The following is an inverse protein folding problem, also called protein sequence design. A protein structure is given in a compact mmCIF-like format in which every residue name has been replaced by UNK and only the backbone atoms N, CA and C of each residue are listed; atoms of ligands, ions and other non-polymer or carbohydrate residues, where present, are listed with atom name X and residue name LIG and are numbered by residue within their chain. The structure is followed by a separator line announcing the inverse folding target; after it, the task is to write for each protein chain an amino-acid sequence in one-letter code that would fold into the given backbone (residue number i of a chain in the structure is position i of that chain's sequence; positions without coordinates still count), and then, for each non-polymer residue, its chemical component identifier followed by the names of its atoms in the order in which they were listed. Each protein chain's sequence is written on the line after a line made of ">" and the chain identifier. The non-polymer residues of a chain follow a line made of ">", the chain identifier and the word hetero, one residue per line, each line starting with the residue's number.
data_IF_562515595986
#
_entry.id   IF_562515595986
#
_cell.length_a   1.000
_cell.length_b   1.000
_cell.length_c   1.000
_cell.angle_alpha   90.00
_cell.angle_beta   90.00
_cell.angle_gamma   90.00
#
_symmetry.space_group_name_H-M   'P 1'
#
loop_
_entity.id
_entity.type
_entity.pdbx_description
1 polymer ?
#
# COMPACT_ATOMS: atom_id res chain seq x y z
N UNK A 1 44.96 5.79 -18.04
CA UNK A 1 45.31 6.22 -17.07
C UNK A 1 44.26 6.51 -16.36
N UNK A 2 43.19 5.52 -15.61
CA UNK A 2 43.49 4.85 -14.37
C UNK A 2 43.74 5.83 -13.33
N UNK A 3 42.96 5.85 -12.28
CA UNK A 3 42.45 4.94 -11.51
C UNK A 3 40.88 6.16 -10.53
N UNK A 4 39.60 5.46 -10.64
CA UNK A 4 39.09 4.12 -9.36
C UNK A 4 39.09 5.01 -7.61
N UNK A 5 38.08 4.31 -7.04
CA UNK A 5 37.70 4.28 -5.81
C UNK A 5 36.71 5.87 -5.42
N UNK A 6 35.75 5.03 -5.16
CA UNK A 6 35.28 3.84 -3.98
C UNK A 6 34.05 3.90 -4.05
N UNK A 7 34.24 2.26 -3.87
CA UNK A 7 33.05 1.16 -3.81
C UNK A 7 32.71 0.52 -2.56
N UNK A 8 31.80 0.40 -2.33
CA UNK A 8 30.83 -0.17 -0.79
C UNK A 8 29.72 0.74 -0.54
N UNK A 9 28.10 0.61 -0.49
CA UNK A 9 28.18 -1.02 -0.13
C UNK A 9 26.23 -1.30 -1.10
N UNK A 10 26.43 -1.46 -2.00
CA UNK A 10 25.37 -2.53 -2.62
C UNK A 10 25.59 -3.62 -2.32
N UNK A 11 24.43 -4.21 -1.02
CA UNK A 11 24.04 -5.45 -1.00
C UNK A 11 23.11 -5.69 -2.03
N UNK A 12 22.80 -5.89 -3.59
CA UNK A 12 21.64 -6.50 -3.86
C UNK A 12 21.74 -7.94 -3.88
N UNK A 13 21.00 -8.36 -3.03
CA UNK A 13 20.87 -9.90 -2.72
C UNK A 13 20.25 -9.99 -4.34
N UNK A 14 20.68 -10.34 -5.24
CA UNK A 14 20.44 -11.26 -6.45
C UNK A 14 19.27 -12.11 -6.28
N UNK A 15 18.65 -12.18 -6.44
CA UNK A 15 17.74 -13.32 -6.39
C UNK A 15 18.09 -14.43 -7.43
N UNK A 16 18.44 -15.45 -6.87
CA UNK A 16 19.22 -16.32 -8.25
C UNK A 16 18.22 -17.34 -8.61
N UNK A 17 17.88 -16.97 -10.13
CA UNK A 17 16.92 -17.93 -10.44
C UNK A 17 17.14 -18.69 -11.12
N UNK A 18 17.17 -19.91 -10.58
CA UNK A 18 17.29 -21.46 -10.66
C UNK A 18 17.36 -22.72 -9.27
N UNK A 19 16.27 -22.88 -9.27
CA UNK A 19 16.01 -24.46 -8.97
C UNK A 19 14.73 -25.21 -8.89
N UNK A 20 14.59 -25.80 -10.14
CA UNK A 20 12.46 -26.72 -9.63
C UNK A 20 12.77 -27.84 -8.52
N UNK A 21 11.68 -28.01 -8.10
CA UNK A 21 11.62 -29.27 -7.05
C UNK A 21 11.32 -28.99 -5.79
N UNK A 22 11.14 -27.97 -4.64
CA UNK A 22 10.78 -28.14 -3.31
C UNK A 22 9.68 -27.35 -2.43
N UNK A 23 9.08 -26.43 -3.15
CA UNK A 23 8.36 -25.00 -3.27
C UNK A 23 6.97 -25.90 -2.33
N UNK A 24 5.98 -26.75 -2.14
CA UNK A 24 5.06 -27.09 -2.43
C UNK A 24 4.78 -26.50 -0.64
N UNK A 25 5.48 -27.42 0.15
CA UNK A 25 5.29 -27.12 1.51
C UNK A 25 5.19 -26.09 2.52
N UNK A 26 6.11 -24.67 1.71
CA UNK A 26 6.83 -23.70 2.11
C UNK A 26 5.18 -22.42 1.99
N UNK A 27 5.31 -22.74 0.95
CA UNK A 27 3.51 -22.24 -0.09
C UNK A 27 2.54 -21.99 0.98
N UNK A 28 2.02 -23.12 1.43
CA UNK A 28 1.00 -23.40 2.16
C UNK A 28 1.37 -22.36 3.59
N UNK A 29 2.38 -23.22 4.40
CA UNK A 29 1.97 -22.43 5.43
C UNK A 29 3.00 -20.82 5.84
N UNK A 30 3.00 -20.27 4.42
CA UNK A 30 2.50 -18.64 4.10
C UNK A 30 1.08 -18.38 4.19
N UNK A 31 0.48 -19.15 3.22
CA UNK A 31 -0.54 -18.74 2.90
C UNK A 31 -1.34 -19.05 4.17
N UNK A 32 -1.50 -20.26 5.15
CA UNK A 32 -2.10 -20.17 6.40
C UNK A 32 -2.30 -19.45 7.30
N UNK A 33 -0.88 -18.46 7.10
CA UNK A 33 -0.57 -17.15 8.06
C UNK A 33 -1.27 -15.97 7.30
N UNK A 34 -1.76 -16.13 6.26
CA UNK A 34 -2.06 -14.97 6.07
C UNK A 34 -3.53 -14.83 5.70
N UNK A 35 -4.28 -16.00 5.68
CA UNK A 35 -5.70 -16.34 6.02
C UNK A 35 -5.62 -15.92 7.55
N UNK A 36 -4.89 -15.77 8.49
CA UNK A 36 -4.89 -15.60 9.88
C UNK A 36 -4.97 -14.02 10.21
N UNK A 37 -4.25 -13.57 9.21
CA UNK A 37 -4.81 -12.16 9.45
C UNK A 37 -6.14 -11.37 9.33
N UNK A 38 -7.06 -12.51 8.60
CA UNK A 38 -8.48 -12.15 8.26
C UNK A 38 -9.03 -13.13 9.10
N UNK A 39 -8.99 -13.02 10.57
CA UNK A 39 -10.09 -13.69 11.14
C UNK A 39 -11.72 -13.59 10.56
N UNK A 40 -12.09 -14.39 10.30
CA UNK A 40 -13.87 -14.45 10.12
C UNK A 40 -15.07 -14.49 11.00
N UNK A 41 -15.75 -13.36 11.20
CA UNK A 41 -16.67 -13.45 12.03
C UNK A 41 -17.21 -14.17 12.60
N UNK A 42 -17.07 -15.01 13.23
CA UNK A 42 -17.07 -16.38 14.63
C UNK A 42 -18.06 -16.99 13.42
N UNK A 43 -16.91 -17.85 12.66
CA UNK A 43 -17.53 -19.12 12.13
C UNK A 43 -17.44 -20.25 12.99
N UNK A 44 -18.73 -21.04 13.58
CA UNK A 44 -19.15 -21.87 14.22
C UNK A 44 -18.10 -23.01 13.65
N UNK A 45 -16.96 -24.07 13.83
CA UNK A 45 -16.20 -24.65 13.09
C UNK A 45 -17.61 -26.10 12.66
N UNK A 46 -18.52 -25.98 11.66
CA UNK A 46 -19.32 -27.13 11.16
C UNK A 46 -18.05 -28.10 11.17
N UNK A 47 -18.00 -29.33 11.31
CA UNK A 47 -17.78 -30.41 11.47
C UNK A 47 -17.70 -31.12 10.14
N UNK A 48 -18.91 -30.78 9.64
CA UNK A 48 -19.21 -31.48 7.67
C UNK A 48 -18.76 -30.43 6.95
N UNK A 49 -17.71 -31.23 5.87
CA UNK A 49 -16.82 -30.21 5.29
C UNK A 49 -17.95 -29.35 4.07
N UNK A 50 -19.14 -28.78 4.37
CA UNK A 50 -20.01 -27.93 3.87
C UNK A 50 -19.32 -26.67 4.11
N UNK A 51 -19.51 -25.60 2.92
CA UNK A 51 -19.17 -24.65 3.29
C UNK A 51 -20.64 -23.73 4.07
N UNK A 52 -19.91 -22.71 5.46
CA UNK A 52 -21.31 -22.42 5.62
C UNK A 52 -22.17 -21.22 5.14
N UNK A 53 -22.96 -21.22 5.47
CA UNK A 53 -24.20 -20.31 5.20
C UNK A 53 -23.71 -19.02 5.49
N UNK A 54 -22.97 -18.96 6.12
CA UNK A 54 -21.72 -17.30 6.74
C UNK A 54 -20.86 -17.14 5.76
N UNK A 55 -20.00 -18.32 4.78
CA UNK A 55 -19.42 -18.32 3.42
C UNK A 55 -19.48 -16.84 3.08
N UNK A 56 -18.13 -15.92 2.16
CA UNK A 56 -18.41 -15.02 1.38
C UNK A 56 -19.02 -15.07 -0.04
N UNK A 57 -19.43 -16.60 -0.20
CA UNK A 57 -19.66 -17.07 -1.49
C UNK A 57 -20.47 -17.99 -0.97
N UNK A 58 -22.13 -18.13 -0.84
CA UNK A 58 -22.76 -19.45 -0.62
C UNK A 58 -22.71 -20.55 -1.53
N UNK A 59 -21.75 -21.51 -1.04
CA UNK A 59 -21.64 -23.07 -1.65
C UNK A 59 -20.16 -23.02 -2.00
N UNK A 60 -19.49 -21.84 -1.72
CA UNK A 60 -17.59 -22.11 -1.75
C UNK A 60 -17.30 -21.86 -0.37
N UNK A 61 -15.74 -22.26 -0.44
CA UNK A 61 -14.91 -22.09 0.37
C UNK A 61 -14.54 -20.77 0.66
N UNK A 62 -14.19 -19.87 1.98
CA UNK A 62 -13.62 -18.53 1.92
C UNK A 62 -12.65 -18.16 1.21
N UNK A 63 -11.38 -19.25 1.05
CA UNK A 63 -9.94 -19.16 0.64
C UNK A 63 -10.16 -19.16 -0.80
N UNK A 64 -11.22 -19.89 -1.71
CA UNK A 64 -11.45 -19.73 -3.33
C UNK A 64 -12.21 -18.75 -3.46
N UNK A 65 -13.04 -17.96 -2.82
CA UNK A 65 -13.56 -16.64 -2.79
C UNK A 65 -12.97 -15.46 -2.63
N UNK A 66 -11.79 -15.60 -1.86
CA UNK A 66 -10.68 -14.72 -1.55
C UNK A 66 -9.59 -14.92 -3.11
N UNK A 67 -9.42 -15.81 -3.06
CA UNK A 67 -8.28 -16.01 -4.55
C UNK A 67 -9.78 -15.64 -5.80
N UNK A 68 -10.32 -15.80 -6.04
CA UNK A 68 -11.71 -15.12 -6.89
C UNK A 68 -11.63 -13.17 -6.96
N UNK A 69 -12.17 -12.52 -5.50
CA UNK A 69 -11.73 -11.81 -5.43
C UNK A 69 -10.41 -10.93 -5.59
N UNK A 70 -9.40 -11.54 -5.54
CA UNK A 70 -8.30 -10.99 -5.49
C UNK A 70 -8.11 -10.53 -7.17
N UNK A 71 -8.41 -11.09 -8.25
CA UNK A 71 -8.52 -11.22 -9.45
C UNK A 71 -9.36 -9.82 -9.70
N UNK A 72 -10.37 -9.77 -9.00
CA UNK A 72 -11.63 -9.14 -9.45
C UNK A 72 -10.40 -7.44 -9.46
N UNK A 73 -10.83 -6.02 -10.25
CA UNK A 73 -10.21 -5.17 -10.40
C UNK A 73 -10.37 -4.17 -8.91
N UNK A 74 -9.61 -3.63 -8.43
CA UNK A 74 -9.50 -2.71 -7.33
C UNK A 74 -10.36 -1.51 -7.50
N UNK A 75 -11.22 -1.11 -8.62
CA UNK A 75 -12.01 0.29 -8.53
C UNK A 75 -13.14 -0.69 -8.18
N UNK A 76 -13.39 -1.99 -7.90
CA UNK A 76 -14.60 -2.30 -7.25
C UNK A 76 -14.54 -2.67 -6.01
N UNK A 77 -13.61 -2.34 -5.42
CA UNK A 77 -13.33 -2.70 -3.65
C UNK A 77 -14.32 -1.93 -2.92
N UNK A 78 -14.56 -0.77 -3.31
CA UNK A 78 -15.36 0.11 -2.34
C UNK A 78 -17.48 -0.45 -2.80
N UNK A 79 -17.60 -1.15 -4.39
CA UNK A 79 -18.65 -1.93 -3.99
C UNK A 79 -19.42 -2.98 -3.59
N UNK A 80 -18.17 -4.01 -3.32
CA UNK A 80 -17.85 -4.71 -2.34
C UNK A 80 -18.36 -4.20 -0.90
N UNK A 81 -17.43 -4.02 -0.28
CA UNK A 81 -17.77 -2.92 0.76
C UNK A 81 -19.09 -2.74 1.02
N UNK A 82 -19.62 -1.95 0.14
CA UNK A 82 -20.98 -1.95 0.50
C UNK A 82 -22.38 -2.82 0.73
N UNK A 83 -21.84 -4.19 0.21
CA UNK A 83 -22.39 -5.26 0.33
C UNK A 83 -23.01 -5.51 1.29
N UNK A 84 -21.85 -6.47 2.53
CA UNK A 84 -22.08 -6.28 3.50
C UNK A 84 -21.14 -6.55 5.11
N UNK A 85 -20.99 -6.26 5.75
CA UNK A 85 -20.19 -5.99 6.82
C UNK A 85 -19.01 -7.39 7.09
N UNK A 86 -19.13 -8.31 6.60
CA UNK A 86 -18.10 -9.36 6.23
C UNK A 86 -17.43 -8.95 4.62
N UNK A 87 -17.71 -8.54 3.79
CA UNK A 87 -17.10 -8.16 2.92
C UNK A 87 -16.53 -6.98 2.95
N UNK A 88 -17.02 -6.15 3.55
CA UNK A 88 -16.28 -4.29 4.12
C UNK A 88 -14.76 -5.09 5.36
N UNK A 89 -15.16 -5.72 5.99
CA UNK A 89 -14.00 -6.65 7.06
C UNK A 89 -13.17 -6.85 6.06
N UNK A 90 -13.26 -7.83 5.17
CA UNK A 90 -12.58 -8.41 4.12
C UNK A 90 -11.78 -7.61 3.01
N UNK A 91 -12.10 -6.26 2.88
CA UNK A 91 -11.36 -4.87 1.83
C UNK A 91 -10.57 -4.67 3.01
N UNK A 92 -10.88 -4.34 4.08
CA UNK A 92 -10.03 -3.18 4.87
C UNK A 92 -9.13 -4.00 6.17
N UNK A 93 -8.93 -5.63 5.97
CA UNK A 93 -8.10 -6.05 6.59
C UNK A 93 -6.89 -6.52 5.45
N UNK A 94 -6.76 -5.89 4.64
CA UNK A 94 -6.01 -6.01 3.44
C UNK A 94 -5.44 -7.45 3.10
N UNK A 95 -6.33 -8.31 3.74
CA UNK A 95 -6.24 -9.99 3.18
C UNK A 95 -5.97 -10.09 0.84
N UNK A 96 -6.61 -9.59 0.58
CA UNK A 96 -7.29 -9.59 -0.79
C UNK A 96 -5.67 -8.82 -1.32
N UNK A 97 -5.26 -7.86 -1.05
CA UNK A 97 -3.94 -6.93 -1.01
C UNK A 97 -2.87 -8.12 -1.08
N UNK A 98 -2.48 -8.52 0.05
CA UNK A 98 -1.47 -9.69 0.33
C UNK A 98 -1.78 -10.78 -0.80
N UNK A 99 -2.86 -11.41 -0.76
CA UNK A 99 -3.04 -12.62 -2.19
C UNK A 99 -2.70 -12.32 -3.39
N UNK A 100 -2.93 -10.82 -3.80
CA UNK A 100 -2.55 -10.32 -5.24
C UNK A 100 -1.52 -10.01 -5.01
N UNK A 101 -0.72 -9.88 -4.16
CA UNK A 101 1.37 -9.65 -4.23
C UNK A 101 1.44 -11.45 -4.88
N UNK A 102 0.92 -12.27 -4.09
CA UNK A 102 1.27 -13.56 -3.95
C UNK A 102 0.84 -13.99 -5.70
N UNK A 103 -0.42 -13.81 -6.15
CA UNK A 103 -0.62 -14.12 -7.45
C UNK A 103 0.04 -13.77 -8.21
N UNK A 104 0.81 -12.31 -8.28
CA UNK A 104 1.71 -11.14 -9.32
C UNK A 104 0.47 -10.57 -9.80
N UNK A 105 -0.73 -10.32 -9.46
CA UNK A 105 -1.65 -8.85 -9.97
C UNK A 105 -1.00 -7.80 -9.58
N UNK A 106 -0.42 -7.45 -10.90
CA UNK A 106 -0.57 -5.54 -10.66
C UNK A 106 -1.21 -4.82 -11.28
N UNK A 107 -1.62 -3.92 -11.40
CA UNK A 107 -2.59 -3.12 -11.49
C UNK A 107 -2.28 -1.35 -11.46
N UNK A 108 -2.03 -0.83 -12.69
CA UNK A 108 -1.53 0.74 -12.15
C UNK A 108 -2.77 1.46 -11.93
N UNK A 109 -1.81 2.79 -11.28
CA UNK A 109 -2.90 3.78 -10.34
C UNK A 109 -2.49 4.98 -10.96
N UNK A 110 -3.23 5.73 -10.81
CA UNK A 110 -2.58 7.44 -11.15
C UNK A 110 -2.92 8.31 -9.96
N UNK A 111 -2.33 8.47 -8.83
CA UNK A 111 -2.82 9.62 -7.84
C UNK A 111 -2.47 11.17 -8.47
N UNK A 112 -3.24 11.86 -8.16
CA UNK A 112 -2.98 13.38 -8.74
C UNK A 112 -3.98 14.51 -7.90
N UNK A 113 -3.12 15.42 -7.53
CA UNK A 113 -3.66 16.66 -6.60
C UNK A 113 -3.30 18.09 -7.57
N UNK A 114 -4.71 18.48 -7.53
CA UNK A 114 -4.55 20.01 -8.26
C UNK A 114 -4.36 21.24 -6.66
N UNK A 115 -3.17 22.51 -7.04
CA UNK A 115 -3.97 23.74 -5.89
C UNK A 115 -5.54 23.49 -5.64
N UNK A 116 -5.93 23.20 -3.89
CA UNK A 116 -7.61 23.71 -4.32
C UNK A 116 -7.70 22.49 -4.16
N UNK A 117 -7.60 21.56 -4.96
CA UNK A 117 -8.57 20.31 -5.27
C UNK A 117 -8.32 19.16 -4.11
N UNK A 118 -8.99 18.17 -3.98
CA UNK A 118 -9.25 17.01 -3.25
C UNK A 118 -8.43 16.15 -4.55
N UNK A 119 -7.58 15.37 -3.77
CA UNK A 119 -6.55 14.10 -4.45
C UNK A 119 -7.86 13.00 -5.30
N UNK A 120 -7.45 12.54 -6.25
CA UNK A 120 -8.04 12.00 -7.70
C UNK A 120 -7.22 10.63 -7.57
N UNK A 121 -7.93 9.31 -7.78
CA UNK A 121 -7.19 8.24 -8.38
C UNK A 121 -8.01 7.94 -9.58
N UNK A 122 -6.99 7.77 -10.36
CA UNK A 122 -7.37 7.00 -11.50
C UNK A 122 -6.70 6.14 -12.14
N UNK A 123 -7.87 5.01 -12.50
CA UNK A 123 -7.93 3.70 -13.04
C UNK A 123 -7.68 3.46 -14.46
N UNK A 124 -6.45 3.43 -14.94
CA UNK A 124 -6.49 3.80 -16.74
C UNK A 124 -6.68 2.44 -17.01
N UNK A 125 -7.10 1.23 -16.48
CA UNK A 125 -7.69 0.04 -17.47
C UNK A 125 -8.73 0.28 -17.46
N UNK A 126 -9.57 0.65 -16.32
CA UNK A 126 -11.24 0.80 -16.30
C UNK A 126 -11.45 2.20 -16.74
N UNK A 127 -10.88 3.09 -16.76
CA UNK A 127 -11.03 4.43 -17.02
C UNK A 127 -12.11 5.03 -16.17
N UNK A 128 -12.15 4.77 -14.82
CA UNK A 128 -12.34 4.81 -13.47
C UNK A 128 -11.91 6.01 -12.66
N UNK A 129 -12.61 7.38 -12.44
CA UNK A 129 -12.24 8.18 -11.80
C UNK A 129 -12.55 8.17 -10.38
N UNK A 130 -11.55 8.17 -9.05
CA UNK A 130 -12.11 7.89 -7.99
C UNK A 130 -11.49 9.06 -7.15
N UNK A 131 -12.43 9.88 -6.52
CA UNK A 131 -11.95 11.00 -5.76
C UNK A 131 -11.71 10.20 -3.94
N UNK A 132 -10.52 10.63 -3.65
CA UNK A 132 -10.08 10.53 -2.12
C UNK A 132 -10.71 11.65 -1.55
N UNK A 133 -10.77 11.05 0.43
CA UNK A 133 -11.26 11.77 1.17
C UNK A 133 -10.65 13.04 1.18
N UNK A 134 -10.75 14.28 1.44
CA UNK A 134 -10.61 15.92 1.90
C UNK A 134 -9.49 15.56 2.92
N UNK A 135 -8.33 15.87 2.58
CA UNK A 135 -7.26 15.44 3.22
C UNK A 135 -7.22 17.08 4.74
N UNK A 136 -7.17 16.32 5.93
CA UNK A 136 -7.65 17.10 6.90
C UNK A 136 -5.76 18.23 7.14
N UNK A 137 -6.09 19.18 6.47
CA UNK A 137 -4.22 19.51 6.67
C UNK A 137 -4.74 21.04 6.91
N UNK A 138 -3.46 21.89 7.24
CA UNK A 138 -4.13 23.45 7.57
C UNK A 138 -3.60 23.97 6.15
N UNK A 139 -4.05 25.51 5.85
CA UNK A 139 -3.80 26.17 4.62
C UNK A 139 -2.77 26.56 4.43
N UNK A 140 -1.54 26.25 5.03
CA UNK A 140 0.08 26.07 4.61
C UNK A 140 0.35 25.05 3.96
N UNK A 141 -0.12 24.01 4.39
CA UNK A 141 -0.41 22.64 3.23
C UNK A 141 -0.99 22.75 2.35
N UNK A 142 -2.23 23.32 2.26
CA UNK A 142 -2.83 23.20 1.32
C UNK A 142 -2.22 24.13 -0.05
N UNK A 143 -1.08 25.22 0.19
CA UNK A 143 -0.99 25.95 -0.64
C UNK A 143 1.09 25.99 -0.78
N UNK A 144 1.56 24.43 0.20
CA UNK A 144 3.26 24.61 -0.36
C UNK A 144 3.36 23.74 -1.35
N UNK A 145 4.56 23.44 -1.72
CA UNK A 145 4.70 22.78 -2.38
C UNK A 145 4.68 21.11 -1.45
N UNK A 146 4.84 19.99 -2.13
CA UNK A 146 4.09 18.72 -1.97
C UNK A 146 4.82 17.57 -2.73
N UNK A 147 5.74 16.74 -2.62
CA UNK A 147 6.19 15.76 -2.33
C UNK A 147 5.32 14.49 -2.24
N UNK A 148 5.17 13.44 -3.17
CA UNK A 148 4.51 12.61 -2.79
C UNK A 148 5.29 11.06 -3.40
N UNK A 149 4.17 9.89 -2.95
CA UNK A 149 5.04 8.61 -2.66
C UNK A 149 3.92 7.76 -3.08
N UNK A 150 3.67 6.70 -3.90
CA UNK A 150 2.80 5.39 -3.37
C UNK A 150 3.88 4.30 -2.87
N UNK A 151 3.31 3.35 -1.51
CA UNK A 151 4.08 2.56 -1.05
C UNK A 151 3.06 1.56 -0.47
N UNK A 152 2.88 0.23 -1.19
CA UNK A 152 2.27 -1.16 -0.88
C UNK A 152 1.07 -0.14 -0.92
N UNK A 153 -0.16 -0.22 0.19
CA UNK A 153 -1.16 0.19 0.14
C UNK A 153 -2.07 1.52 0.66
N UNK A 154 -0.23 2.76 0.26
CA UNK A 154 -0.48 3.84 0.98
C UNK A 154 -0.22 5.01 0.04
N UNK A 155 -0.77 6.04 0.17
CA UNK A 155 0.43 6.86 -0.50
C UNK A 155 0.56 7.99 0.45
N UNK A 156 1.49 8.14 0.28
CA UNK A 156 2.59 9.52 1.13
C UNK A 156 2.26 10.92 0.25
N UNK A 157 2.21 11.94 1.59
CA UNK A 157 2.42 12.89 0.73
C UNK A 157 3.11 13.82 2.19
N UNK A 158 4.10 14.42 1.61
CA UNK A 158 5.17 15.14 2.38
C UNK A 158 5.29 16.87 1.74
N UNK A 159 5.09 17.43 2.91
CA UNK A 159 5.17 18.67 2.85
C UNK A 159 5.02 19.88 4.03
N UNK A 160 4.80 20.98 3.99
CA UNK A 160 4.86 22.14 4.83
C UNK A 160 3.63 22.33 5.45
N UNK A 161 3.88 22.53 6.59
CA UNK A 161 2.47 23.48 7.56
C UNK A 161 2.65 24.26 8.67
N UNK A 162 1.99 25.00 9.01
CA UNK A 162 2.79 26.11 9.74
C UNK A 162 3.05 25.45 11.25
N UNK A 163 3.27 24.57 12.08
CA UNK A 163 4.57 23.88 12.77
C UNK A 163 5.22 23.48 11.95
N UNK A 164 5.80 23.56 10.29
CA UNK A 164 7.08 22.43 10.13
C UNK A 164 6.73 21.55 9.07
N UNK A 165 7.46 20.43 8.94
CA UNK A 165 7.45 19.59 8.05
C UNK A 165 6.37 18.80 8.36
N UNK A 166 5.52 17.86 7.33
CA UNK A 166 4.58 17.47 7.88
C UNK A 166 4.12 16.15 6.56
N UNK A 167 4.13 14.75 7.21
CA UNK A 167 3.91 13.52 6.47
C UNK A 167 2.54 13.42 6.63
N UNK A 168 1.35 13.07 5.40
CA UNK A 168 0.44 12.44 5.67
C UNK A 168 -0.04 11.33 4.82
N UNK A 169 -0.53 10.77 5.26
CA UNK A 169 -0.64 9.42 4.68
C UNK A 169 -2.46 9.04 4.21
N UNK A 170 -2.50 8.85 3.16
CA UNK A 170 -3.92 8.19 3.10
C UNK A 170 -4.07 6.49 2.56
N UNK A 171 -4.95 5.84 3.56
CA UNK A 171 -4.80 4.63 3.37
C UNK A 171 -5.92 4.39 2.46
N UNK A 172 -5.61 3.04 1.46
CA UNK A 172 -6.58 2.47 0.52
C UNK A 172 -7.63 1.37 1.36
N UNK A 173 -7.25 0.71 2.57
CA UNK A 173 -7.78 -0.18 3.53
C UNK A 173 -8.89 0.27 4.00
N UNK A 174 -8.56 1.88 4.83
CA UNK A 174 -9.63 2.51 5.65
C UNK A 174 -10.05 3.58 5.14
N UNK A 175 -9.76 3.90 3.80
CA UNK A 175 -10.56 4.87 2.45
C UNK A 175 -10.07 5.97 3.48
N UNK A 176 -9.39 6.58 4.10
CA UNK A 176 -8.74 7.68 4.76
C UNK A 176 -7.89 8.23 5.15
N UNK A 177 -7.49 9.42 5.61
CA UNK A 177 -5.94 10.22 5.93
C UNK A 177 -5.64 9.80 7.05
N UNK A 178 -4.55 9.65 7.62
CA UNK A 178 -3.78 10.19 8.84
C UNK A 178 -2.58 11.03 8.68
N UNK A 179 -2.68 11.11 9.92
CA UNK A 179 -0.94 12.06 9.68
C UNK A 179 0.09 11.51 10.33
N UNK A 180 0.94 11.29 9.64
CA UNK A 180 2.52 10.22 10.10
C UNK A 180 2.88 10.88 11.32
N UNK A 181 4.20 10.55 11.71
CA UNK A 181 5.37 10.88 12.68
C UNK A 181 6.01 11.41 11.69
N UNK A 182 6.64 12.60 12.23
CA UNK A 182 7.70 13.91 11.42
C UNK A 182 8.54 12.65 10.74
N UNK A 183 9.19 12.87 9.79
CA UNK A 183 10.65 11.98 9.71
C UNK A 183 11.71 12.01 10.29
N UNK A 184 12.67 11.17 10.66
CA UNK A 184 13.66 11.14 11.80
C UNK A 184 14.90 12.63 11.54
N UNK A 185 14.76 12.59 9.61
CA UNK A 185 15.65 14.02 9.49
C UNK A 185 14.55 14.81 8.53
N UNK A 186 13.97 15.31 8.55
CA UNK A 186 13.19 16.50 8.36
C UNK A 186 13.63 16.94 7.00
N UNK A 187 12.85 17.12 6.08
CA UNK A 187 13.47 17.18 4.70
C UNK A 187 12.37 17.58 3.81
N UNK A 188 12.54 18.45 2.58
CA UNK A 188 12.28 18.67 1.70
C UNK A 188 13.26 18.11 0.21
N UNK A 189 12.36 18.50 -1.31
CA UNK A 189 13.13 18.28 -2.38
C UNK A 189 14.50 17.22 -2.47
N UNK A 190 13.33 15.77 -2.01
CA UNK A 190 14.31 15.18 -2.02
C UNK A 190 13.86 14.35 -2.93
N UNK A 191 15.14 13.26 -3.75
CA UNK A 191 14.39 12.34 -4.61
C UNK A 191 14.07 10.84 -3.71
N UNK A 192 12.62 10.09 -3.99
CA UNK A 192 11.78 9.58 -3.39
C UNK A 192 11.28 8.06 -4.95
N UNK A 193 11.33 6.90 -3.69
CA UNK A 193 10.95 5.74 -4.79
C UNK A 193 10.68 4.71 -3.17
N UNK A 194 9.79 3.92 -4.17
CA UNK A 194 9.04 2.69 -2.90
C UNK A 194 9.84 1.35 -3.57
N UNK A 195 10.28 0.13 -2.13
CA UNK A 195 10.60 -0.86 -2.85
C UNK A 195 8.97 -1.46 -1.97
N UNK A 196 8.23 -2.33 -2.51
CA UNK A 196 6.73 -3.26 -2.11
C UNK A 196 6.44 -2.17 -0.86
N UNK A 197 6.44 -2.34 0.41
CA UNK A 197 5.84 -1.38 1.25
C UNK A 197 6.99 -0.86 2.38
N UNK A 198 8.00 -0.60 1.52
CA UNK A 198 9.08 0.46 2.06
C UNK A 198 9.18 1.43 1.49
N UNK A 199 9.14 2.57 2.31
CA UNK A 199 9.70 4.23 1.39
C UNK A 199 10.84 4.52 1.41
N UNK A 200 11.28 4.97 0.98
CA UNK A 200 12.75 5.86 0.71
C UNK A 200 13.09 6.47 0.08
N UNK A 201 13.52 7.87 0.55
CA UNK A 201 13.85 8.99 0.37
C UNK A 201 15.56 9.17 0.28
N UNK A 202 15.62 10.31 -0.38
CA UNK A 202 17.36 10.55 -0.67
C UNK A 202 17.11 11.85 -1.34
N UNK A 203 18.79 12.75 -0.50
CA UNK A 203 18.70 14.00 -1.29
C UNK A 203 18.26 15.08 -0.31
N UNK A 204 17.52 15.93 -0.91
CA UNK A 204 16.84 17.32 -0.18
C UNK A 204 17.62 18.10 0.54
N UNK A 205 16.81 19.23 1.09
CA UNK A 205 17.16 19.97 2.06
C UNK A 205 16.46 20.42 3.45
N UNK A 206 17.36 20.47 4.71
CA UNK A 206 16.07 21.03 5.65
C UNK A 206 15.44 22.16 5.71
N UNK A 207 14.96 22.73 7.15
CA UNK A 207 14.24 23.46 7.16
C UNK A 207 15.07 25.09 6.81
N UNK A 208 16.12 24.91 6.76
CA UNK A 208 17.38 25.80 6.33
C UNK A 208 17.73 26.15 5.39
N UNK A 209 17.36 25.08 4.41
CA UNK A 209 18.18 24.72 3.54
C UNK A 209 19.20 24.53 2.78
N UNK A 210 19.64 23.86 4.01
CA UNK A 210 21.32 22.81 3.98
C UNK A 210 21.12 21.52 3.67
N UNK A 211 21.67 21.38 2.66
CA UNK A 211 21.54 19.94 1.74
C UNK A 211 21.94 18.86 2.13
N UNK A 212 21.19 17.33 2.74
CA UNK A 212 21.18 16.45 3.26
C UNK A 212 21.85 15.00 2.62
N UNK A 213 22.29 14.26 2.87
CA UNK A 213 22.82 12.84 2.13
C UNK A 213 21.78 12.05 2.28
N UNK A 214 21.33 10.91 2.00
CA UNK A 214 20.39 10.02 2.16
C UNK A 214 20.48 9.38 3.41
N UNK A 215 18.92 9.42 3.80
CA UNK A 215 18.47 8.81 5.09
C UNK A 215 16.92 7.75 5.04
N UNK A 216 17.16 6.44 5.74
CA UNK A 216 15.41 5.97 5.58
C UNK A 216 14.36 7.36 5.92
N UNK A 217 13.34 7.13 5.42
CA UNK A 217 12.30 7.78 5.14
C UNK A 217 11.58 8.05 6.39
N UNK A 218 11.44 6.47 7.14
CA UNK A 218 10.20 6.54 8.22
C UNK A 218 10.95 5.28 8.72
#
# INVERSE_FOLDING_TARGET
>A
MTADFFQKNLHVRAYNHNNHSENVGIGLLERESLYSDYEPMDTEENRDGQASEDSLIPGLYDDAAIDIFAWSCRSEYPNFACLNKKFKALIESGCLYNVRRQLGVIEHWIYLACILMPWEAFDPARQRWMRLPRMPCDECFTYADKESLAVGTQLLVFGRELSGFAVWMYSLLSHDWCRCPPMNLPRCLFGSSSLGEIAIVAGGSDKIGCIMTISRAL
#
